data_IF_611795753139
#
_entry.id   IF_611795753139
#
_cell.length_a   1.000
_cell.length_b   1.000
_cell.length_c   1.000
_cell.angle_alpha   90.00
_cell.angle_beta   90.00
_cell.angle_gamma   90.00
#
_symmetry.space_group_name_H-M   'P 1'
#
loop_
_entity.id
_entity.type
_entity.pdbx_description
1 polymer ?
#
# COMPACT_ATOMS: atom_id res chain seq x y z
N UNK A 1 28.47 -15.86 -25.38
CA UNK A 1 27.17 -16.21 -26.17
C UNK A 1 25.44 -15.45 -25.89
N UNK A 2 25.73 -14.78 -24.61
CA UNK A 2 24.38 -13.60 -24.26
C UNK A 2 24.54 -12.82 -25.21
N UNK A 3 25.08 -11.67 -25.08
CA UNK A 3 25.16 -10.63 -26.01
C UNK A 3 24.50 -10.49 -27.52
N UNK A 4 24.35 -11.49 -27.91
CA UNK A 4 23.33 -11.63 -29.62
C UNK A 4 21.65 -11.53 -29.03
N UNK A 5 21.58 -12.25 -28.28
CA UNK A 5 19.95 -12.49 -27.79
C UNK A 5 19.59 -11.39 -27.07
N UNK A 6 20.17 -10.63 -26.66
CA UNK A 6 20.16 -9.36 -25.40
C UNK A 6 20.19 -8.32 -26.33
N UNK A 7 20.73 -8.16 -27.52
CA UNK A 7 20.61 -7.13 -28.55
C UNK A 7 19.46 -7.24 -29.30
N UNK A 8 19.29 -8.65 -29.67
CA UNK A 8 18.35 -8.99 -30.49
C UNK A 8 16.60 -8.68 -29.68
N UNK A 9 16.81 -8.69 -28.49
CA UNK A 9 15.55 -8.66 -27.50
C UNK A 9 14.94 -6.59 -27.25
N UNK A 10 16.45 -5.97 -26.89
CA UNK A 10 16.20 -4.63 -27.20
C UNK A 10 15.64 -3.91 -28.23
N UNK A 11 16.40 -4.88 -29.42
CA UNK A 11 15.78 -3.88 -30.49
C UNK A 11 14.08 -4.35 -30.54
N UNK A 12 13.52 -5.36 -29.95
CA UNK A 12 12.30 -5.84 -30.19
C UNK A 12 11.40 -4.57 -29.13
N UNK A 13 12.09 -5.06 -27.78
CA UNK A 13 11.05 -3.06 -27.50
C UNK A 13 11.19 -1.84 -27.78
N UNK A 14 12.20 -1.50 -28.14
CA UNK A 14 12.25 -0.29 -29.15
C UNK A 14 11.30 -0.03 -30.63
N UNK A 15 11.23 -1.53 -31.34
CA UNK A 15 10.46 -1.42 -32.22
C UNK A 15 9.06 -1.56 -31.61
N UNK A 16 8.87 -2.50 -30.73
CA UNK A 16 7.23 -2.12 -30.01
C UNK A 16 7.03 -0.50 -29.66
N UNK A 17 7.72 -0.44 -28.51
CA UNK A 17 7.80 1.54 -28.09
C UNK A 17 7.46 2.32 -29.33
N UNK A 18 8.49 2.48 -30.27
CA UNK A 18 8.22 3.49 -31.02
C UNK A 18 6.72 3.49 -31.83
N UNK A 19 6.34 1.97 -32.30
CA UNK A 19 4.93 1.65 -32.76
C UNK A 19 4.18 2.04 -31.83
N UNK A 20 3.74 2.08 -30.63
CA UNK A 20 2.98 2.33 -29.88
C UNK A 20 3.01 3.61 -29.67
N UNK A 21 4.18 4.19 -29.60
CA UNK A 21 3.96 5.76 -29.63
C UNK A 21 3.26 6.52 -30.82
N UNK A 22 4.04 5.49 -32.22
CA UNK A 22 3.15 6.29 -33.72
C UNK A 22 1.49 5.42 -33.70
N UNK A 23 0.81 4.62 -33.07
CA UNK A 23 -0.24 4.45 -33.10
C UNK A 23 -1.03 5.40 -31.76
N UNK A 24 -0.70 5.79 -30.91
CA UNK A 24 -1.39 6.34 -29.95
C UNK A 24 -1.01 7.96 -30.58
N UNK A 25 -0.02 8.55 -31.52
CA UNK A 25 -0.16 9.82 -31.82
C UNK A 25 -1.65 10.45 -32.81
N UNK A 26 -1.67 9.00 -33.44
CA UNK A 26 -3.09 8.88 -34.47
C UNK A 26 -4.31 8.58 -34.04
N UNK A 27 -4.25 8.59 -32.66
CA UNK A 27 -5.86 8.11 -31.43
C UNK A 27 -6.14 9.39 -30.96
N UNK A 28 -7.07 9.64 -30.36
CA UNK A 28 -7.59 10.96 -29.64
C UNK A 28 -7.04 10.45 -27.86
N UNK A 29 -6.77 11.36 -27.20
CA UNK A 29 -6.12 10.59 -25.99
C UNK A 29 -6.70 10.00 -25.00
N UNK A 30 -8.14 9.97 -25.30
CA UNK A 30 -8.93 9.11 -24.61
C UNK A 30 -8.76 7.82 -24.86
N UNK A 31 -7.95 7.24 -26.46
CA UNK A 31 -8.16 6.16 -26.55
C UNK A 31 -6.85 5.16 -26.50
N UNK A 32 -5.78 6.36 -26.06
CA UNK A 32 -4.56 5.35 -25.50
C UNK A 32 -4.59 4.13 -25.30
N UNK A 33 -3.74 3.14 -26.11
CA UNK A 33 -3.53 1.64 -25.32
C UNK A 33 -1.86 1.72 -25.81
N UNK A 34 -1.28 0.79 -24.27
CA UNK A 34 -0.11 0.41 -24.16
C UNK A 34 -0.35 -0.90 -24.26
N UNK A 35 1.02 -1.80 -24.57
CA UNK A 35 1.30 -3.06 -24.50
C UNK A 35 1.60 -3.05 -23.05
N UNK A 36 2.26 -4.60 -22.52
CA UNK A 36 2.13 -5.00 -21.02
C UNK A 36 3.51 -4.63 -21.35
N UNK A 37 4.63 -4.78 -22.17
CA UNK A 37 5.71 -4.25 -21.91
C UNK A 37 6.44 -3.06 -21.90
N UNK A 38 5.28 -2.11 -22.15
CA UNK A 38 5.58 -0.59 -22.11
C UNK A 38 4.97 0.21 -20.87
N UNK A 39 3.84 -0.83 -19.98
CA UNK A 39 3.06 -0.79 -18.83
C UNK A 39 4.28 -1.20 -18.12
N UNK A 40 4.57 -2.55 -18.05
CA UNK A 40 5.72 -2.96 -16.81
C UNK A 40 7.44 -1.86 -17.13
N UNK A 41 7.58 -1.15 -18.25
CA UNK A 41 8.92 -0.22 -18.43
C UNK A 41 8.10 0.69 -17.06
N UNK A 42 6.81 1.61 -17.94
CA UNK A 42 5.95 2.47 -17.04
C UNK A 42 6.18 2.21 -14.99
N UNK A 43 6.10 1.13 -14.68
CA UNK A 43 6.07 0.97 -13.52
C UNK A 43 7.66 1.24 -12.70
N UNK A 44 8.38 0.14 -13.71
CA UNK A 44 10.00 0.49 -13.22
C UNK A 44 10.66 1.84 -13.66
N UNK A 45 10.30 2.65 -14.64
CA UNK A 45 10.22 4.50 -14.45
C UNK A 45 9.84 4.81 -13.60
N UNK A 46 8.83 4.73 -13.29
CA UNK A 46 7.96 5.90 -11.97
C UNK A 46 9.00 4.69 -10.34
N UNK A 47 8.98 4.29 -10.46
CA UNK A 47 9.29 3.28 -9.15
C UNK A 47 10.84 3.63 -9.00
N UNK A 48 11.45 3.67 -9.85
CA UNK A 48 13.84 3.48 -10.18
C UNK A 48 13.20 5.30 -10.29
N UNK A 49 13.13 6.62 -11.06
CA UNK A 49 13.20 7.44 -11.32
C UNK A 49 12.03 8.49 -10.59
N UNK A 50 10.92 8.18 -10.08
CA UNK A 50 10.24 8.87 -9.27
C UNK A 50 9.17 9.93 -10.23
N UNK A 51 8.35 10.07 -9.46
CA UNK A 51 7.26 10.69 -10.26
C UNK A 51 7.73 11.84 -11.37
N UNK A 52 8.68 12.99 -10.54
CA UNK A 52 9.11 13.66 -11.59
C UNK A 52 9.72 13.26 -12.93
N UNK A 53 10.09 12.49 -12.61
CA UNK A 53 10.93 12.10 -14.17
C UNK A 53 9.93 10.84 -15.38
N UNK A 54 9.21 10.49 -14.51
CA UNK A 54 8.55 10.34 -15.28
C UNK A 54 7.38 10.86 -15.75
N UNK A 55 6.27 11.91 -15.32
CA UNK A 55 5.99 13.20 -15.82
C UNK A 55 6.62 13.74 -16.85
N UNK A 56 8.43 14.28 -16.76
CA UNK A 56 8.77 14.85 -17.51
C UNK A 56 9.23 14.07 -18.81
N UNK A 57 9.38 12.95 -19.07
CA UNK A 57 8.64 11.96 -19.96
C UNK A 57 7.55 11.65 -20.44
N UNK A 58 6.90 11.70 -19.36
CA UNK A 58 5.49 11.39 -20.15
C UNK A 58 4.96 12.70 -20.94
N UNK A 59 5.23 14.28 -20.45
CA UNK A 59 4.67 14.90 -20.69
C UNK A 59 5.89 15.87 -22.69
N UNK A 60 6.97 15.00 -22.64
CA UNK A 60 7.62 15.39 -23.80
C UNK A 60 7.75 14.36 -24.62
N UNK A 61 6.93 13.04 -24.34
CA UNK A 61 7.03 11.97 -25.16
C UNK A 61 5.57 11.63 -24.91
N UNK A 62 4.55 12.23 -25.45
CA UNK A 62 3.10 12.45 -25.25
C UNK A 62 2.85 11.02 -26.28
N UNK A 63 1.85 10.27 -25.13
CA UNK A 63 1.31 9.43 -26.00
C UNK A 63 2.24 8.02 -25.67
N UNK A 64 3.38 7.73 -25.30
CA UNK A 64 3.93 7.08 -25.29
C UNK A 64 4.08 6.18 -24.15
N UNK A 65 3.59 6.52 -22.69
CA UNK A 65 3.43 5.90 -21.70
C UNK A 65 2.03 6.30 -20.97
N UNK A 66 1.70 5.64 -20.19
CA UNK A 66 0.26 5.36 -19.34
C UNK A 66 0.57 7.12 -18.62
N UNK A 67 -1.22 6.94 -18.38
CA UNK A 67 -1.31 8.52 -17.01
C UNK A 67 -1.13 8.16 -15.90
N UNK A 68 -0.98 8.86 -14.79
CA UNK A 68 -0.70 8.63 -13.46
C UNK A 68 -2.07 8.15 -13.06
N UNK A 69 -3.06 8.07 -13.75
CA UNK A 69 -4.34 7.45 -12.98
C UNK A 69 -4.14 6.03 -13.23
N UNK A 70 -3.98 5.76 -14.95
CA UNK A 70 -3.87 4.90 -14.49
C UNK A 70 -2.57 3.96 -14.17
N UNK A 71 -1.42 4.34 -14.48
CA UNK A 71 -0.28 3.55 -13.70
C UNK A 71 -0.66 3.61 -12.15
N UNK A 72 -1.23 4.70 -11.35
CA UNK A 72 -1.56 3.78 -9.76
C UNK A 72 -2.27 2.65 -9.96
N UNK A 73 -3.78 2.62 -11.09
CA UNK A 73 -4.53 1.10 -11.56
C UNK A 73 -3.55 -0.04 -11.67
N UNK A 74 -2.45 -0.02 -12.19
CA UNK A 74 -1.59 -0.95 -12.34
C UNK A 74 -0.71 -1.29 -11.17
N UNK A 75 -0.38 -0.16 -10.27
CA UNK A 75 0.43 -0.85 -9.54
C UNK A 75 -0.60 -1.45 -8.29
N UNK A 76 -1.64 -0.92 -8.39
CA UNK A 76 -2.90 -1.37 -7.62
C UNK A 76 -2.79 -2.90 -7.67
N UNK A 77 -3.00 -3.16 -9.33
CA UNK A 77 -3.54 -4.35 -9.66
C UNK A 77 -2.05 -5.84 -9.53
N UNK A 78 -1.09 -5.41 -9.60
CA UNK A 78 -0.21 -5.99 -9.20
C UNK A 78 -0.43 -6.27 -8.10
N UNK A 79 -0.31 -7.53 -8.04
CA UNK A 79 -0.51 -8.22 -6.36
C UNK A 79 0.55 -8.11 -5.79
N UNK A 80 1.61 -7.56 -5.38
CA UNK A 80 2.61 -6.83 -4.42
C UNK A 80 2.06 -5.96 -3.85
N UNK A 81 0.84 -5.71 -3.19
CA UNK A 81 0.74 -4.85 -1.88
C UNK A 81 0.90 -6.07 -1.45
N UNK A 82 1.91 -6.03 -0.12
CA UNK A 82 1.67 -6.57 0.91
C UNK A 82 1.59 -6.28 2.10
N UNK A 83 0.38 -6.91 2.83
CA UNK A 83 0.47 -6.13 4.03
C UNK A 83 1.42 -6.53 5.14
N UNK A 84 1.40 -5.76 6.31
CA UNK A 84 2.69 -5.95 7.50
C UNK A 84 2.80 -7.19 8.15
N UNK A 85 4.14 -7.36 7.94
CA UNK A 85 4.39 -9.12 7.92
C UNK A 85 4.53 -9.94 7.32
N UNK A 86 3.70 -9.61 5.87
CA UNK A 86 3.80 -10.74 4.88
C UNK A 86 4.68 -10.76 4.07
N UNK A 87 5.41 -12.38 3.81
CA UNK A 87 6.32 -12.08 3.32
C UNK A 87 6.39 -12.85 1.77
N UNK A 88 6.87 -12.61 0.68
CA UNK A 88 7.10 -13.43 -0.79
C UNK A 88 8.00 -14.34 -1.08
N UNK A 89 7.38 -15.40 -0.96
CA UNK A 89 8.77 -16.40 -1.02
C UNK A 89 8.54 -16.59 -2.42
N UNK A 90 7.71 -16.67 -2.79
CA UNK A 90 7.31 -17.17 -4.53
C UNK A 90 8.56 -17.29 -5.76
N UNK A 91 9.04 -16.12 -5.94
CA UNK A 91 10.51 -15.56 -6.60
C UNK A 91 11.53 -16.60 -6.13
N UNK A 92 11.67 -17.01 -4.48
CA UNK A 92 12.95 -17.67 -3.96
C UNK A 92 12.87 -19.15 -4.53
N UNK A 93 11.75 -19.72 -4.59
CA UNK A 93 11.90 -20.90 -5.40
C UNK A 93 12.79 -21.33 -6.97
N UNK A 94 13.05 -19.87 -7.39
CA UNK A 94 13.81 -19.75 -9.09
C UNK A 94 15.56 -19.76 -7.98
N UNK A 95 15.89 -19.77 -7.20
CA UNK A 95 17.00 -19.40 -6.50
C UNK A 95 17.36 -20.94 -5.66
N UNK A 96 18.26 -21.74 -6.62
CA UNK A 96 18.17 -23.18 -5.60
C UNK A 96 18.87 -23.02 -4.46
N UNK A 97 18.94 -22.24 -3.37
CA UNK A 97 19.22 -22.36 -2.02
C UNK A 97 18.17 -22.80 -1.01
N UNK A 98 19.04 -23.81 -0.11
CA UNK A 98 18.26 -24.49 0.82
C UNK A 98 17.85 -23.85 2.15
N UNK A 99 18.84 -22.94 2.37
CA UNK A 99 18.85 -21.99 3.32
C UNK A 99 19.32 -20.67 2.73
N UNK A 100 17.79 -19.77 3.16
CA UNK A 100 18.22 -17.95 3.27
C UNK A 100 18.04 -18.04 4.64
N UNK A 101 19.15 -16.47 5.04
CA UNK A 101 19.32 -15.43 5.81
C UNK A 101 18.13 -14.05 6.19
N UNK A 102 17.44 -14.16 7.09
CA UNK A 102 16.86 -12.70 7.07
C UNK A 102 17.32 -11.93 8.22
N UNK A 103 17.52 -11.25 8.14
CA UNK A 103 18.01 -9.70 9.05
C UNK A 103 16.65 -8.84 8.96
N UNK A 104 15.97 -8.68 10.37
CA UNK A 104 14.94 -7.26 10.32
C UNK A 104 15.81 -6.27 11.56
N UNK A 105 15.70 -4.71 10.48
CA UNK A 105 16.27 -3.86 11.08
C UNK A 105 14.98 -3.14 11.47
N UNK A 106 14.69 -2.98 12.60
CA UNK A 106 13.38 -1.71 12.71
C UNK A 106 14.28 -0.36 12.80
N UNK A 107 13.88 -0.01 11.40
CA UNK A 107 14.32 1.50 11.20
C UNK A 107 13.28 2.26 11.61
N UNK A 108 13.52 3.49 12.48
CA UNK A 108 12.83 4.47 13.65
C UNK A 108 11.86 5.17 12.66
N UNK A 109 11.13 5.09 11.74
CA UNK A 109 10.67 5.46 11.04
C UNK A 109 9.15 6.50 11.93
N UNK A 110 9.12 7.53 12.16
CA UNK A 110 8.18 8.04 12.59
C UNK A 110 6.40 7.30 12.74
N UNK A 111 5.94 7.15 13.79
CA UNK A 111 5.51 5.68 13.89
C UNK A 111 4.13 6.49 13.84
N UNK A 112 3.53 6.59 12.69
CA UNK A 112 2.39 7.10 12.13
C UNK A 112 1.59 5.30 12.30
N UNK A 113 0.32 5.10 13.44
CA UNK A 113 -0.20 3.85 13.80
C UNK A 113 -1.08 4.60 12.41
N UNK A 114 -1.96 3.48 11.57
CA UNK A 114 -2.76 3.71 10.13
C UNK A 114 -3.61 2.35 10.42
N UNK A 115 -4.92 2.61 10.13
CA UNK A 115 -5.57 1.72 10.20
C UNK A 115 -6.06 1.20 8.82
N UNK A 116 -5.87 -0.17 8.19
CA UNK A 116 -5.94 -0.56 7.33
C UNK A 116 -7.31 -1.57 7.46
N UNK A 117 -8.19 -0.81 6.35
CA UNK A 117 -9.93 -1.42 6.17
C UNK A 117 -9.68 -2.20 5.20
N UNK A 118 -8.54 -2.62 4.61
CA UNK A 118 -9.06 -3.96 3.74
C UNK A 118 -8.49 -5.49 4.71
N UNK A 119 -7.56 -5.14 5.62
CA UNK A 119 -7.27 -6.23 6.47
C UNK A 119 -7.89 -5.78 8.23
N UNK A 120 -8.63 -5.08 8.12
CA UNK A 120 -9.06 -4.60 9.70
C UNK A 120 -8.14 -4.71 10.67
N UNK A 121 -7.11 -4.02 10.12
CA UNK A 121 -5.89 -4.07 11.04
C UNK A 121 -4.97 -3.21 11.16
N UNK A 122 -4.35 -2.99 12.66
CA UNK A 122 -3.65 -1.54 12.44
C UNK A 122 -2.40 -1.80 11.82
N UNK A 123 -1.52 -0.58 11.32
CA UNK A 123 -0.67 -0.65 10.75
C UNK A 123 0.25 0.26 11.40
N UNK A 124 1.85 -0.09 11.32
CA UNK A 124 2.69 0.64 11.94
C UNK A 124 3.19 0.60 13.65
N UNK A 125 2.65 -0.35 14.31
CA UNK A 125 2.99 -0.74 15.38
C UNK A 125 4.30 -1.65 15.19
N UNK A 126 5.21 -1.77 16.35
CA UNK A 126 6.32 -2.88 16.09
C UNK A 126 5.48 -4.62 15.95
N UNK A 127 5.12 -5.41 15.05
CA UNK A 127 4.91 -6.65 15.20
C UNK A 127 5.44 -7.43 15.96
N UNK A 128 4.97 -8.19 16.83
CA UNK A 128 5.50 -8.97 17.78
C UNK A 128 6.20 -10.45 16.80
N UNK A 129 7.12 -10.75 17.38
CA UNK A 129 7.61 -11.76 16.77
C UNK A 129 7.38 -13.19 17.30
N UNK A 130 7.33 -14.11 16.42
CA UNK A 130 7.57 -15.72 16.57
C UNK A 130 8.53 -16.42 15.87
N UNK A 131 9.53 -17.54 16.92
CA UNK A 131 10.33 -18.04 16.45
C UNK A 131 11.28 -17.27 15.16
N UNK A 132 11.40 -15.85 15.41
CA UNK A 132 12.02 -15.29 14.45
C UNK A 132 11.50 -14.56 13.07
N UNK A 133 10.20 -14.76 13.44
CA UNK A 133 9.31 -14.71 12.04
C UNK A 133 8.02 -13.16 12.96
N UNK A 134 7.69 -11.96 11.89
CA UNK A 134 7.19 -11.30 12.49
C UNK A 134 5.47 -12.35 12.06
N UNK A 135 4.23 -12.05 13.14
CA UNK A 135 3.50 -12.75 13.40
C UNK A 135 2.50 -12.01 12.54
N UNK A 136 2.22 -12.23 11.13
CA UNK A 136 0.89 -11.85 10.17
C UNK A 136 -0.59 -11.39 11.11
N UNK A 137 -0.85 -10.25 10.50
CA UNK A 137 -2.29 -9.44 11.05
C UNK A 137 -2.58 -9.56 12.73
N UNK A 138 -1.52 -10.02 13.44
CA UNK A 138 -1.44 -9.65 14.78
C UNK A 138 -2.46 -8.62 15.27
N UNK A 139 -2.61 -7.20 14.71
CA UNK A 139 -3.32 -6.21 15.29
C UNK A 139 -4.38 -6.14 14.06
N UNK A 140 -5.03 -6.94 14.38
CA UNK A 140 -6.60 -7.47 13.71
C UNK A 140 -7.40 -7.06 14.24
N UNK A 141 -8.48 -6.06 14.30
CA UNK A 141 -9.54 -5.58 15.16
C UNK A 141 -10.97 -5.82 14.57
N UNK A 142 -11.19 -7.11 14.45
CA UNK A 142 -12.82 -7.79 14.03
C UNK A 142 -13.86 -7.37 14.75
N UNK A 143 -13.52 -7.39 16.23
CA UNK A 143 -14.45 -6.55 17.41
C UNK A 143 -13.66 -5.20 18.04
N UNK A 144 -14.60 -4.61 18.76
CA UNK A 144 -14.25 -3.75 19.75
C UNK A 144 -13.58 -4.05 20.69
N UNK A 145 -14.00 -5.24 21.19
CA UNK A 145 -12.90 -5.84 22.28
C UNK A 145 -10.97 -6.54 21.76
N UNK A 146 -11.02 -6.42 20.56
CA UNK A 146 -10.05 -7.00 20.36
C UNK A 146 -9.01 -5.78 20.19
N UNK A 147 -9.82 -4.46 20.07
CA UNK A 147 -8.86 -2.88 20.54
C UNK A 147 -8.41 -2.94 21.81
N UNK A 148 -9.05 -3.41 23.17
CA UNK A 148 -8.66 -3.41 24.06
C UNK A 148 -6.89 -3.72 24.53
N UNK A 149 -6.49 -4.98 23.94
CA UNK A 149 -5.28 -5.47 23.98
C UNK A 149 -4.42 -4.85 23.07
N UNK A 150 -4.76 -4.65 22.17
CA UNK A 150 -3.76 -3.95 21.23
C UNK A 150 -3.50 -2.39 21.90
N UNK A 151 -4.36 -1.73 22.80
CA UNK A 151 -4.21 -0.50 23.40
C UNK A 151 -3.46 -0.51 24.64
N UNK A 152 -3.47 -1.90 25.53
CA UNK A 152 -3.40 -1.90 26.86
C UNK A 152 -1.47 -2.40 26.69
N UNK A 153 -0.96 -3.22 25.77
CA UNK A 153 0.45 -3.78 24.82
C UNK A 153 1.18 -2.88 24.29
N UNK A 154 0.72 -1.81 23.66
CA UNK A 154 1.45 -1.07 23.34
C UNK A 154 1.46 0.47 23.83
N UNK A 155 2.74 0.97 23.61
CA UNK A 155 3.21 2.06 24.25
C UNK A 155 2.63 3.30 23.19
N UNK A 156 1.81 3.79 23.47
CA UNK A 156 0.76 4.66 22.47
C UNK A 156 0.89 5.74 23.52
N UNK A 157 0.44 7.02 22.70
CA UNK A 157 0.33 8.06 23.75
C UNK A 157 -1.40 8.02 24.52
N UNK A 158 -1.26 8.80 25.80
CA UNK A 158 -2.11 8.36 26.74
C UNK A 158 -3.33 9.01 25.91
N UNK A 159 -3.22 9.73 24.80
CA UNK A 159 -4.74 10.22 23.93
C UNK A 159 -4.92 9.44 22.81
N UNK A 160 -5.98 8.88 22.51
CA UNK A 160 -6.51 8.23 21.63
C UNK A 160 -7.64 8.69 20.74
N UNK A 161 -7.19 9.76 19.97
CA UNK A 161 -8.61 10.68 18.58
C UNK A 161 -8.90 9.74 17.84
N UNK A 162 -10.10 8.81 18.22
CA UNK A 162 -10.39 8.29 17.62
C UNK A 162 -11.55 8.89 16.47
N UNK A 163 -12.06 8.64 14.98
CA UNK A 163 -13.08 9.15 14.74
C UNK A 163 -14.05 8.18 13.88
N UNK A 164 -15.02 8.24 15.14
CA UNK A 164 -15.77 7.17 14.73
C UNK A 164 -17.27 7.67 13.13
N UNK A 165 -17.59 7.20 12.47
CA UNK A 165 -18.47 7.87 11.34
C UNK A 165 -19.52 6.34 11.62
N UNK A 166 -20.56 7.31 12.10
CA UNK A 166 -21.77 6.25 11.49
C UNK A 166 -22.63 6.69 10.91
N UNK A 167 -22.89 5.50 9.18
CA UNK A 167 -23.64 6.12 8.24
C UNK A 167 -25.32 5.93 9.04
N UNK A 168 -25.79 6.90 9.63
CA UNK A 168 -27.33 7.43 9.55
C UNK A 168 -27.64 7.57 8.58
N UNK A 169 -28.75 7.38 8.07
CA UNK A 169 -29.13 8.41 6.41
C UNK A 169 -29.30 9.71 6.34
N UNK A 170 -28.88 10.61 7.19
CA UNK A 170 -29.22 11.44 7.75
C UNK A 170 -27.67 12.47 7.18
N UNK A 171 -27.63 13.41 6.66
CA UNK A 171 -26.56 14.47 5.94
C UNK A 171 -25.31 14.90 6.66
N UNK A 172 -25.41 14.67 7.76
CA UNK A 172 -24.36 15.51 9.07
C UNK A 172 -23.47 13.66 9.39
N UNK A 173 -22.06 13.23 9.28
CA UNK A 173 -21.43 12.55 10.14
C UNK A 173 -21.27 12.84 11.25
N UNK A 174 -21.38 12.25 12.49
CA UNK A 174 -21.37 12.26 14.02
C UNK A 174 -19.82 12.18 13.84
N UNK A 175 -19.10 12.91 14.49
CA UNK A 175 -17.96 13.09 15.33
C UNK A 175 -17.92 12.83 16.69
N UNK A 176 -17.19 11.97 17.22
CA UNK A 176 -16.78 11.23 18.55
C UNK A 176 -15.60 11.32 18.83
N UNK A 177 -15.02 11.79 20.05
CA UNK A 177 -13.48 12.54 20.18
C UNK A 177 -14.07 11.24 22.06
N UNK A 178 -12.64 10.50 22.01
CA UNK A 178 -12.75 10.04 23.26
C UNK A 178 -11.48 9.85 23.35
N UNK A 179 -11.40 10.25 25.00
CA UNK A 179 -9.97 10.50 25.17
C UNK A 179 -9.58 9.23 26.14
N UNK A 180 -10.21 7.78 26.37
CA UNK A 180 -9.58 7.11 26.79
C UNK A 180 -10.70 5.98 26.42
N UNK A 181 -9.78 4.76 26.52
CA UNK A 181 -10.64 3.52 25.88
C UNK A 181 -11.90 3.50 26.80
N UNK A 182 -12.50 3.92 27.93
CA UNK A 182 -13.62 3.62 28.57
C UNK A 182 -15.24 4.48 27.75
N UNK A 183 -14.12 5.76 28.06
CA UNK A 183 -15.09 6.32 26.86
C UNK A 183 -15.52 5.95 25.30
N UNK A 184 -14.59 5.66 24.68
CA UNK A 184 -14.89 5.03 23.56
C UNK A 184 -15.47 3.78 23.89
N UNK A 185 -15.37 3.04 24.70
CA UNK A 185 -16.21 2.06 24.62
C UNK A 185 -17.83 2.11 24.98
N UNK A 186 -18.22 3.04 25.81
CA UNK A 186 -19.10 3.45 26.17
C UNK A 186 -19.97 4.41 24.83
N UNK A 187 -19.67 5.39 24.02
CA UNK A 187 -20.14 5.53 23.11
C UNK A 187 -20.56 4.61 21.92
N UNK A 188 -19.64 3.55 21.58
CA UNK A 188 -19.93 1.90 21.38
C UNK A 188 -20.92 1.45 21.26
N UNK A 189 -21.15 1.12 22.60
CA UNK A 189 -22.28 0.67 23.62
C UNK A 189 -23.75 1.44 23.44
N UNK A 190 -23.25 3.09 23.25
CA UNK A 190 -24.83 3.96 23.33
C UNK A 190 -25.49 4.47 21.86
N UNK A 191 -24.46 4.06 21.11
CA UNK A 191 -24.97 4.55 19.73
C UNK A 191 -24.86 3.74 18.80
N UNK A 192 -24.83 2.37 19.05
CA UNK A 192 -25.22 1.72 17.81
C UNK A 192 -24.33 1.22 17.01
N UNK A 193 -23.03 2.04 16.99
CA UNK A 193 -21.99 2.39 15.77
C UNK A 193 -21.90 1.39 14.52
N UNK A 194 -22.14 1.27 13.81
CA UNK A 194 -22.16 0.49 12.34
C UNK A 194 -20.53 0.35 12.14
N UNK A 195 -19.97 -0.87 11.79
CA UNK A 195 -18.28 -1.25 11.89
C UNK A 195 -17.23 0.03 10.95
N UNK A 196 -17.58 0.86 10.46
CA UNK A 196 -16.92 1.88 9.62
C UNK A 196 -16.30 2.75 10.80
N UNK A 197 -14.93 1.94 11.62
CA UNK A 197 -13.84 2.15 12.41
C UNK A 197 -12.69 3.15 11.32
N UNK A 198 -12.39 4.49 11.57
CA UNK A 198 -11.51 5.12 11.18
C UNK A 198 -11.00 5.57 12.44
N UNK A 199 -10.05 4.68 13.06
CA UNK A 199 -9.15 5.10 13.98
C UNK A 199 -7.71 5.76 13.56
N UNK A 200 -7.33 6.36 14.04
CA UNK A 200 -6.56 7.73 14.09
C UNK A 200 -5.51 7.62 15.57
N UNK A 201 -4.25 6.72 15.72
CA UNK A 201 -3.87 6.59 16.90
C UNK A 201 -2.71 7.36 16.29
N UNK A 202 -2.70 8.62 17.37
CA UNK A 202 -1.39 8.97 17.65
C UNK A 202 -0.72 8.81 18.47
N UNK A 203 0.68 8.49 18.17
CA UNK A 203 1.68 8.55 19.40
C UNK A 203 2.03 9.54 19.95
N UNK A 204 2.67 10.14 21.36
CA UNK A 204 3.34 11.02 21.96
C UNK A 204 4.42 10.97 21.61
N UNK A 205 5.34 11.74 21.27
CA UNK A 205 6.69 11.93 21.29
C UNK A 205 6.89 12.34 22.61
N UNK A 206 7.82 11.33 23.17
CA UNK A 206 8.35 11.96 24.25
C UNK A 206 9.96 12.27 24.28
#
# INVERSE_FOLDING_TARGET
MNDLNDVKQTNRFLVSFMGNLINNFTQSPNNFRHTESIKDFAICLYVLGGKQVYEFIRLNLYGSIPNLATLDELIKKSDTAFSEAEFYFGSLRQCHSQFGFCSENITGIIRKVEYDSKTNSFVGFATPIDHSVPLPKFYQANTFNDLKPIYDTNEIAPLLNMHMFQSTGVPLPKFYQANTFNDLKTIYDTNEVAPLLNVYMFQSIR
#
